data_IF_014629812076
#
_entry.id   IF_014629812076
#
_cell.length_a   1.000
_cell.length_b   1.000
_cell.length_c   1.000
_cell.angle_alpha   90.00
_cell.angle_beta   90.00
_cell.angle_gamma   90.00
#
_symmetry.space_group_name_H-M   'P 1'
#
loop_
_entity.id
_entity.type
_entity.pdbx_description
1 polymer ?
#
# COMPACT_ATOMS: atom_id res chain seq x y z
N UNK A 1 -2.57 -20.44 -4.21
CA UNK A 1 -3.21 -19.16 -4.43
C UNK A 1 -2.68 -18.37 -4.70
N UNK A 2 -3.32 -17.28 -5.46
CA UNK A 2 -3.00 -15.71 -5.70
C UNK A 2 -3.01 -14.72 -4.33
N UNK A 3 -1.71 -14.16 -4.00
CA UNK A 3 -1.63 -13.03 -2.75
C UNK A 3 -2.39 -11.77 -3.23
N UNK A 4 -3.34 -10.94 -2.69
CA UNK A 4 -3.85 -9.62 -2.99
C UNK A 4 -3.20 -8.78 -2.59
N UNK A 5 -3.53 -7.35 -3.59
CA UNK A 5 -2.96 -6.10 -2.45
C UNK A 5 -4.04 -5.56 -3.24
N UNK A 6 -4.22 -4.49 -2.27
CA UNK A 6 -5.00 -3.23 -2.05
C UNK A 6 -3.87 -1.98 -2.40
N UNK A 7 -4.24 -1.26 -3.60
CA UNK A 7 -3.05 -0.03 -3.70
C UNK A 7 -4.00 1.06 -3.79
N UNK A 8 -3.71 2.20 -2.97
CA UNK A 8 -4.44 3.58 -2.62
C UNK A 8 -3.81 4.64 -3.12
N UNK A 9 -3.99 5.18 -4.52
CA UNK A 9 -3.45 6.70 -5.00
C UNK A 9 -4.35 7.15 -5.57
N UNK A 10 -4.54 8.65 -5.76
CA UNK A 10 -5.54 9.33 -6.76
C UNK A 10 -5.00 9.60 -8.32
N UNK A 11 -4.20 8.88 -8.93
CA UNK A 11 -3.56 9.16 -9.72
C UNK A 11 -3.89 7.34 -10.58
N UNK A 12 -4.60 7.85 -11.32
CA UNK A 12 -4.86 6.31 -11.78
C UNK A 12 -4.07 5.52 -12.87
N UNK A 13 -3.24 6.70 -13.84
CA UNK A 13 -2.36 6.18 -14.36
C UNK A 13 -1.14 5.33 -13.81
N UNK A 14 -0.47 6.01 -12.15
CA UNK A 14 0.09 5.24 -11.55
C UNK A 14 -0.58 3.76 -11.04
N UNK A 15 -1.83 3.89 -10.79
CA UNK A 15 -2.47 2.75 -10.61
C UNK A 15 -2.71 1.55 -11.66
N UNK A 16 -3.10 2.34 -12.67
CA UNK A 16 -2.95 1.21 -13.27
C UNK A 16 -1.32 0.71 -14.24
N UNK A 17 -0.63 1.32 -13.97
CA UNK A 17 0.57 0.98 -14.08
C UNK A 17 1.18 -0.25 -12.95
N UNK A 18 1.03 0.46 -12.32
CA UNK A 18 1.61 -1.23 -10.70
C UNK A 18 -0.04 -2.08 -10.82
N UNK A 19 -0.70 -1.75 -10.96
CA UNK A 19 -1.35 -3.33 -11.05
C UNK A 19 -0.85 -4.06 -12.96
N UNK A 20 -0.35 -3.49 -13.85
CA UNK A 20 -0.45 -4.20 -14.82
C UNK A 20 1.09 -5.04 -14.35
N UNK A 21 2.03 -4.42 -13.41
CA UNK A 21 3.39 -4.93 -13.16
C UNK A 21 2.80 -5.81 -11.52
N UNK A 22 2.37 -5.55 -10.81
CA UNK A 22 1.87 -6.57 -10.14
C UNK A 22 0.94 -7.82 -10.32
N UNK A 23 -0.02 -7.59 -11.45
CA UNK A 23 -0.64 -8.69 -11.96
C UNK A 23 0.48 -10.04 -12.80
N UNK A 24 0.88 -9.33 -13.61
CA UNK A 24 2.32 -10.27 -14.00
C UNK A 24 3.21 -11.00 -13.13
N UNK A 25 2.65 -10.35 -11.63
CA UNK A 25 3.77 -11.02 -10.60
C UNK A 25 2.64 -12.29 -9.48
N UNK A 26 1.59 -12.34 -10.54
CA UNK A 26 0.51 -13.29 -10.27
C UNK A 26 0.26 -12.72 -8.59
N UNK A 27 0.01 -11.53 -8.59
CA UNK A 27 -1.11 -10.94 -7.41
C UNK A 27 -2.59 -10.70 -8.26
N UNK A 28 -3.89 -10.66 -7.37
CA UNK A 28 -5.00 -10.01 -7.75
C UNK A 28 -4.55 -8.64 -7.27
N UNK A 29 -4.89 -7.91 -8.00
CA UNK A 29 -4.68 -6.31 -7.31
C UNK A 29 -6.22 -5.63 -7.39
N UNK A 30 -6.71 -5.01 -6.22
CA UNK A 30 -7.40 -3.62 -6.11
C UNK A 30 -7.20 -2.39 -6.05
N UNK A 31 -7.83 -1.71 -6.99
CA UNK A 31 -7.31 0.00 -6.49
C UNK A 31 -8.26 0.70 -6.12
N UNK A 32 -7.83 1.80 -5.29
CA UNK A 32 -8.30 2.55 -4.58
C UNK A 32 -7.98 4.16 -5.10
N UNK A 33 -8.79 5.19 -5.60
CA UNK A 33 -8.63 6.83 -5.41
C UNK A 33 -8.61 7.34 -4.30
N UNK A 34 -9.59 6.62 -3.22
CA UNK A 34 -9.80 6.79 -1.86
C UNK A 34 -9.69 6.10 -0.63
N UNK A 35 -9.22 6.73 0.34
CA UNK A 35 -9.36 5.78 1.08
C UNK A 35 -9.89 6.10 2.63
N UNK A 36 -11.30 6.88 2.35
CA UNK A 36 -12.02 7.23 3.69
C UNK A 36 -12.85 5.79 3.74
N UNK A 37 -13.15 4.48 3.13
CA UNK A 37 -13.26 3.52 3.60
C UNK A 37 -12.29 2.53 3.48
N UNK A 38 -11.22 2.40 4.33
CA UNK A 38 -10.30 1.69 4.09
C UNK A 38 -10.48 0.62 4.97
N UNK A 39 -10.77 0.82 6.36
CA UNK A 39 -11.37 -0.14 6.94
C UNK A 39 -12.76 -1.69 6.17
N UNK A 40 -13.30 -1.06 5.55
CA UNK A 40 -14.32 -1.98 5.04
C UNK A 40 -14.04 -2.34 3.75
N UNK A 41 -12.67 -1.58 3.11
CA UNK A 41 -12.28 -2.35 1.83
C UNK A 41 -11.51 -3.69 2.41
N UNK A 42 -10.68 -3.24 3.28
CA UNK A 42 -9.73 -4.12 4.23
C UNK A 42 -10.88 -5.55 4.30
N UNK A 43 -12.27 -5.16 5.08
CA UNK A 43 -13.11 -6.31 5.45
C UNK A 43 -13.24 -7.19 3.94
N UNK A 44 -13.85 -6.38 2.93
CA UNK A 44 -13.95 -6.96 1.79
C UNK A 44 -13.68 -7.65 1.05
N UNK A 45 -12.06 -7.25 1.26
CA UNK A 45 -11.29 -7.84 -0.27
C UNK A 45 -9.99 -8.30 0.88
N UNK A 46 -10.14 -8.26 1.95
CA UNK A 46 -8.63 -9.19 2.35
C UNK A 46 -7.35 -9.40 2.06
N UNK A 47 -6.71 -8.25 1.93
CA UNK A 47 -5.52 -8.50 1.26
C UNK A 47 -4.60 -8.62 1.96
N UNK A 48 -3.30 -9.21 1.57
CA UNK A 48 -1.94 -9.64 1.76
C UNK A 48 -1.23 -8.45 2.45
N UNK A 49 -1.57 -7.41 1.38
CA UNK A 49 -0.29 -6.17 1.93
C UNK A 49 -1.20 -4.75 1.19
N UNK A 50 -0.92 -3.49 1.50
CA UNK A 50 -1.35 -2.55 0.90
C UNK A 50 -0.35 -1.69 0.91
N UNK A 51 -1.07 -0.77 -0.04
CA UNK A 51 0.14 0.01 -0.68
C UNK A 51 -0.85 1.13 -0.63
N UNK A 52 0.18 2.72 -0.17
CA UNK A 52 -1.00 3.69 0.42
C UNK A 52 0.44 5.23 0.32
N UNK A 53 -0.81 5.31 -1.04
CA UNK A 53 0.29 6.94 -1.72
C UNK A 53 -0.17 7.78 -0.32
N UNK A 54 0.64 9.19 -0.09
CA UNK A 54 0.48 10.05 0.72
C UNK A 54 -0.48 11.01 0.63
N UNK A 55 -0.22 11.60 -1.10
CA UNK A 55 -1.54 12.54 -1.00
C UNK A 55 -2.84 11.85 -1.74
N UNK A 56 -3.69 11.19 -0.64
CA UNK A 56 -5.01 11.08 -0.83
C UNK A 56 -6.11 11.96 -0.67
N UNK A 57 -7.02 12.10 -1.32
CA UNK A 57 -8.16 12.87 -0.98
C UNK A 57 -8.48 12.63 0.35
N UNK A 58 -9.29 13.87 0.98
CA UNK A 58 -10.46 13.38 1.86
C UNK A 58 -9.10 13.43 3.38
N UNK A 59 -9.21 11.93 3.80
CA UNK A 59 -8.31 11.80 4.87
C UNK A 59 -6.75 11.75 5.21
N UNK A 60 -6.40 11.11 3.62
CA UNK A 60 -4.44 11.36 3.72
C UNK A 60 -4.39 10.04 3.78
N UNK A 61 -3.15 9.21 3.58
CA UNK A 61 -2.12 8.04 3.30
C UNK A 61 -1.91 8.09 5.10
N UNK A 62 -1.47 9.04 5.69
CA UNK A 62 -0.62 9.10 6.88
C UNK A 62 -1.65 8.16 8.24
N UNK A 63 -2.80 9.22 7.98
CA UNK A 63 -4.13 9.12 8.46
C UNK A 63 -4.61 7.35 8.03
N UNK A 64 -4.83 7.09 7.10
CA UNK A 64 -5.52 5.83 6.93
C UNK A 64 -4.75 4.87 7.10
N UNK A 65 -3.22 5.23 7.49
CA UNK A 65 -2.22 3.97 7.72
C UNK A 65 -2.58 3.67 9.36
N UNK A 66 -2.59 4.71 9.93
CA UNK A 66 -2.84 4.72 11.37
C UNK A 66 -4.55 3.34 11.78
N UNK A 67 -5.22 4.26 10.66
CA UNK A 67 -6.07 3.32 10.84
C UNK A 67 -6.08 2.11 11.03
N UNK A 68 -5.45 1.47 10.01
CA UNK A 68 -5.27 0.15 10.08
C UNK A 68 -4.33 -0.35 11.21
N UNK A 69 -3.38 0.36 11.40
CA UNK A 69 -1.90 -0.08 12.61
C UNK A 69 -2.39 0.02 13.86
N UNK A 70 -3.72 0.75 14.24
CA UNK A 70 -4.56 0.86 15.44
C UNK A 70 -5.80 0.16 15.93
N UNK A 71 -6.01 -0.70 14.16
CA UNK A 71 -7.23 -1.96 14.25
C UNK A 71 -6.39 -3.13 14.63
N UNK A 72 -6.69 -3.48 15.73
CA UNK A 72 -6.86 -4.96 16.25
C UNK A 72 -6.74 -6.34 15.40
N UNK A 73 -7.50 -6.03 14.60
CA UNK A 73 -7.97 -7.31 13.53
C UNK A 73 -7.77 -6.79 12.29
N UNK A 74 -6.80 -5.54 11.86
CA UNK A 74 -6.10 -5.73 10.77
C UNK A 74 -4.55 -5.42 10.64
N UNK A 75 -4.38 -4.43 11.90
CA UNK A 75 -2.53 -4.41 12.13
C UNK A 75 -1.47 -5.30 11.58
N UNK A 76 -2.31 -6.56 11.29
CA UNK A 76 -1.02 -7.54 10.81
C UNK A 76 -0.81 -7.55 9.69
N UNK A 77 -1.45 -6.92 8.55
CA UNK A 77 -1.37 -6.50 7.59
C UNK A 77 -0.57 -5.77 7.24
N UNK A 78 0.59 -5.56 6.45
CA UNK A 78 1.57 -4.74 6.00
C UNK A 78 1.11 -4.36 5.14
N UNK A 79 2.09 -2.50 4.98
CA UNK A 79 1.32 -1.77 4.86
C UNK A 79 2.55 -0.94 4.08
N UNK A 80 3.10 -0.48 2.87
CA UNK A 80 4.23 -0.37 2.33
C UNK A 80 3.12 1.67 1.84
N UNK A 81 4.28 2.32 2.56
CA UNK A 81 4.23 3.53 2.12
C UNK A 81 4.76 4.26 1.12
N UNK A 82 4.02 5.10 -0.29
CA UNK A 82 5.02 5.41 -0.90
C UNK A 82 4.65 6.54 -0.97
N UNK A 83 5.49 7.76 -1.40
CA UNK A 83 4.89 9.08 -2.18
C UNK A 83 6.30 9.35 -2.62
N UNK A 84 6.22 10.90 -3.21
CA UNK A 84 7.22 11.60 -4.09
C UNK A 84 7.99 12.50 -2.93
N UNK A 85 7.42 12.72 -1.85
CA UNK A 85 8.55 13.80 -0.99
C UNK A 85 9.54 12.85 -0.41
N UNK A 86 10.45 13.32 -0.47
CA UNK A 86 12.25 13.38 0.09
C UNK A 86 12.09 12.75 1.41
N UNK A 87 11.14 13.45 2.55
CA UNK A 87 10.88 12.62 3.49
C UNK A 87 9.73 11.13 3.76
N UNK A 88 9.80 10.26 3.01
CA UNK A 88 8.91 9.45 2.94
C UNK A 88 9.40 8.86 4.17
N UNK A 89 10.60 8.22 4.59
CA UNK A 89 10.94 7.38 5.39
C UNK A 89 10.00 7.89 6.74
N UNK A 90 10.60 9.25 7.34
CA UNK A 90 9.88 10.12 8.52
C UNK A 90 8.20 9.87 8.17
N UNK A 91 7.47 10.15 6.89
CA UNK A 91 6.13 9.94 7.02
C UNK A 91 5.50 8.01 7.56
N UNK A 92 6.39 7.39 7.03
CA UNK A 92 5.96 6.14 7.01
C UNK A 92 6.07 5.95 8.40
N UNK A 93 7.13 6.18 8.90
CA UNK A 93 7.34 5.74 10.73
C UNK A 93 5.92 6.47 11.66
N UNK A 94 5.54 7.87 11.00
CA UNK A 94 4.74 8.68 11.74
C UNK A 94 3.68 7.91 11.45
N UNK A 95 3.24 7.28 10.23
CA UNK A 95 2.25 6.61 9.61
C UNK A 95 1.60 5.07 10.65
N UNK A 96 2.82 4.51 11.14
CA UNK A 96 2.91 3.46 11.45
C UNK A 96 3.67 2.51 10.13
N UNK A 97 3.79 2.45 9.13
CA UNK A 97 3.89 1.89 7.98
C UNK A 97 4.56 0.71 8.25
N UNK A 98 4.97 -0.36 7.79
CA UNK A 98 5.85 -1.60 7.41
C UNK A 98 6.70 -1.40 6.90
N UNK A 99 7.06 -0.64 5.71
CA UNK A 99 7.46 -0.44 4.76
C UNK A 99 7.44 0.83 3.85
N UNK A 100 8.61 1.55 3.22
CA UNK A 100 8.36 2.48 2.39
C UNK A 100 8.68 2.65 1.16
N UNK A 101 8.50 3.22 0.15
CA UNK A 101 9.14 3.19 -1.04
C UNK A 101 8.71 4.74 -1.63
N UNK A 102 9.88 5.08 -2.23
CA UNK A 102 10.03 6.70 -2.64
C UNK A 102 9.74 6.73 -4.16
N UNK A 103 8.73 7.19 -4.49
CA UNK A 103 8.06 7.95 -5.54
C UNK A 103 10.01 8.75 -7.05
N UNK A 104 10.18 8.92 -7.61
CA UNK A 104 9.69 7.40 -8.72
C UNK A 104 10.54 6.37 -8.38
N UNK A 105 9.90 5.06 -8.56
CA UNK A 105 10.52 4.02 -8.33
C UNK A 105 10.79 3.05 -9.70
N UNK A 106 11.35 2.29 -9.99
CA UNK A 106 11.89 1.27 -11.21
C UNK A 106 10.62 0.21 -10.55
N UNK A 107 10.43 -0.57 -11.91
CA UNK A 107 9.69 -2.38 -11.78
C UNK A 107 10.19 -2.89 -10.54
N UNK A 108 11.51 -3.51 -10.60
CA UNK A 108 12.16 -4.43 -9.82
C UNK A 108 12.02 -3.43 -8.29
N UNK A 109 12.27 -2.23 -7.58
CA UNK A 109 11.17 -1.78 -6.73
C UNK A 109 10.72 -2.27 -6.15
N UNK A 110 8.92 -1.96 -6.91
CA UNK A 110 8.11 -2.26 -6.77
C UNK A 110 7.90 -3.76 -6.68
N UNK A 111 7.76 -4.61 -7.28
CA UNK A 111 7.92 -6.10 -6.87
C UNK A 111 8.37 -6.68 -6.00
N UNK A 112 10.05 -6.25 -5.42
CA UNK A 112 10.73 -6.76 -4.91
C UNK A 112 9.82 -6.06 -3.55
N UNK A 113 9.39 -5.07 -3.13
CA UNK A 113 8.97 -4.73 -2.37
C UNK A 113 7.49 -5.24 -1.84
N UNK A 114 6.93 -5.41 -2.13
CA UNK A 114 5.31 -5.91 -2.33
C UNK A 114 5.42 -7.95 -2.45
N UNK A 115 6.74 -8.40 -3.05
CA UNK A 115 6.66 -9.66 -3.02
C UNK A 115 7.30 -10.10 -1.13
N UNK A 116 8.21 -9.07 -1.01
CA UNK A 116 8.86 -9.47 0.51
C UNK A 116 7.44 -9.22 1.49
N UNK A 117 6.68 -7.90 1.70
CA UNK A 117 5.65 -7.51 2.72
C UNK A 117 4.96 -8.75 2.57
N UNK A 118 4.19 -9.48 1.36
CA UNK A 118 3.25 -10.24 1.33
C UNK A 118 3.62 -11.81 1.69
N UNK A 119 4.63 -11.86 1.49
CA UNK A 119 5.92 -13.31 2.41
C UNK A 119 5.94 -12.83 3.70
N UNK A 120 5.61 -11.73 4.19
CA UNK A 120 5.90 -11.68 5.73
C UNK A 120 7.53 -11.76 6.23
N UNK A 121 8.36 -10.97 5.03
CA UNK A 121 9.54 -11.32 5.33
C UNK A 121 10.10 -9.33 5.12
N UNK A 122 10.84 -9.89 6.53
CA UNK A 122 11.37 -8.14 7.25
C UNK A 122 12.54 -7.87 6.43
N UNK A 123 12.57 -6.91 5.72
CA UNK A 123 13.43 -6.19 5.09
C UNK A 123 14.75 -5.76 5.87
#
# INVERSE_FOLDING_TARGET
>A
MSKKVIIYDDDSDLLEVCSMILEAKNFAVVTKDKCTEILSDIQEHNPDVILMDNWIPDIGGVKATRLVKNSVSFRHIPVIFFSANNNVNELAVEAGADYFLQKPFDISELENIVVNAASGISS
#
